data_IF_405775769275
#
_entry.id   IF_405775769275
#
_cell.length_a   1.000
_cell.length_b   1.000
_cell.length_c   1.000
_cell.angle_alpha   90.00
_cell.angle_beta   90.00
_cell.angle_gamma   90.00
#
_symmetry.space_group_name_H-M   'P 1'
#
loop_
_entity.id
_entity.type
_entity.pdbx_description
1 polymer ?
#
# COMPACT_ATOMS: atom_id res chain seq x y z
N UNK A 1 -0.60 -13.83 9.28
CA UNK A 1 -0.31 -14.69 7.73
C UNK A 1 0.49 -15.63 7.81
N UNK A 2 0.95 -16.69 6.88
CA UNK A 2 1.72 -17.46 6.80
C UNK A 2 2.91 -16.65 5.37
N UNK A 3 4.17 -17.46 5.32
CA UNK A 3 4.93 -17.14 3.84
C UNK A 3 4.44 -17.10 2.66
N UNK A 4 3.75 -17.90 2.80
CA UNK A 4 2.94 -18.38 0.96
C UNK A 4 1.72 -17.75 0.87
N UNK A 5 1.22 -17.53 1.74
CA UNK A 5 0.02 -16.36 1.90
C UNK A 5 0.97 -14.44 1.51
N UNK A 6 1.68 -14.12 2.18
CA UNK A 6 2.05 -13.09 2.22
C UNK A 6 2.84 -13.14 0.63
N UNK A 7 3.65 -14.01 0.74
CA UNK A 7 4.50 -13.64 -0.91
C UNK A 7 2.83 -13.65 -2.47
N UNK A 8 1.95 -14.43 -1.93
CA UNK A 8 0.98 -14.50 -2.74
C UNK A 8 0.39 -13.06 -2.65
N UNK A 9 -0.36 -12.30 -1.72
CA UNK A 9 0.03 -10.72 -1.65
C UNK A 9 0.72 -9.52 -2.21
N UNK A 10 1.86 -10.04 -2.20
CA UNK A 10 3.21 -9.27 -2.77
C UNK A 10 3.23 -9.62 -4.08
N UNK A 11 2.64 -10.67 -5.13
CA UNK A 11 2.43 -10.86 -6.26
C UNK A 11 1.03 -9.83 -6.74
N UNK A 12 -0.02 -10.28 -6.09
CA UNK A 12 -1.22 -9.33 -6.20
C UNK A 12 -0.92 -8.20 -6.32
N UNK A 13 -0.15 -7.49 -5.71
CA UNK A 13 0.69 -5.89 -5.57
C UNK A 13 1.03 -5.77 -6.96
N UNK A 14 1.95 -6.40 -7.32
CA UNK A 14 2.81 -6.23 -8.75
C UNK A 14 1.67 -6.53 -9.82
N UNK A 15 0.98 -7.83 -9.86
CA UNK A 15 -0.62 -7.82 -10.87
C UNK A 15 -1.43 -6.50 -10.86
N UNK A 16 -1.63 -6.03 -10.15
CA UNK A 16 -2.80 -5.33 -10.22
C UNK A 16 -2.58 -3.87 -8.87
N UNK A 17 -1.50 -3.13 -9.96
CA UNK A 17 -1.44 -1.52 -9.81
C UNK A 17 -1.92 -0.77 -9.86
N UNK A 18 -3.17 -0.45 -10.30
CA UNK A 18 -4.22 0.33 -10.12
C UNK A 18 -5.69 -0.30 -9.06
N UNK A 19 -4.46 -0.67 -8.49
CA UNK A 19 -5.82 -1.17 -6.78
C UNK A 19 -6.34 -0.13 -6.38
N UNK A 20 -7.55 0.42 -6.15
CA UNK A 20 -8.44 1.10 -5.08
C UNK A 20 -8.34 0.86 -4.00
N UNK A 21 -8.37 1.74 -3.23
CA UNK A 21 -8.29 1.67 -1.41
C UNK A 21 -9.16 0.77 -0.81
N UNK A 22 -10.57 0.35 -1.90
CA UNK A 22 -11.48 -0.25 -1.48
C UNK A 22 -11.07 -1.44 -1.71
N UNK A 23 -10.52 -2.09 -3.18
CA UNK A 23 -10.27 -3.20 -3.53
C UNK A 23 -8.94 -3.62 -2.45
N UNK A 24 -8.51 -3.27 -1.26
CA UNK A 24 -7.58 -3.78 -0.51
C UNK A 24 -7.99 -4.92 0.01
N UNK A 25 -7.38 -6.02 0.37
CA UNK A 25 -8.13 -7.10 0.80
C UNK A 25 -7.85 -7.03 2.66
N UNK A 26 -8.92 -7.36 2.72
CA UNK A 26 -9.10 -7.13 4.57
C UNK A 26 -8.27 -7.40 5.33
N UNK A 27 -7.15 -8.54 4.97
CA UNK A 27 -6.00 -9.33 5.86
C UNK A 27 -5.07 -8.27 6.19
N UNK A 28 -5.12 -7.39 4.92
CA UNK A 28 -3.98 -6.64 4.74
C UNK A 28 -4.38 -5.24 5.33
N UNK A 29 -5.73 -4.66 5.42
CA UNK A 29 -6.09 -4.11 5.99
C UNK A 29 -5.90 -3.73 7.47
N UNK A 30 -6.43 -4.92 7.85
CA UNK A 30 -6.31 -5.14 9.38
C UNK A 30 -4.96 -5.60 9.78
N UNK A 31 -3.83 -6.11 8.95
CA UNK A 31 -2.55 -5.74 9.45
C UNK A 31 -1.44 -4.36 9.31
N UNK A 32 -2.30 -3.82 8.36
CA UNK A 32 -1.93 -2.21 8.69
C UNK A 32 -1.86 -1.45 10.05
N UNK A 33 -3.31 -1.75 10.63
CA UNK A 33 -3.21 -1.38 11.88
C UNK A 33 -2.76 -2.06 13.28
N UNK A 34 -2.20 -3.24 12.89
CA UNK A 34 -1.31 -3.99 14.41
C UNK A 34 -0.25 -3.17 14.50
N UNK A 35 0.46 -2.48 13.21
CA UNK A 35 1.85 -1.95 13.40
C UNK A 35 1.89 -0.80 14.14
N UNK A 36 3.03 -0.96 14.77
CA UNK A 36 3.16 -0.01 16.32
C UNK A 36 3.48 1.56 15.50
N UNK A 37 4.57 1.47 14.99
CA UNK A 37 5.21 2.91 14.76
C UNK A 37 6.14 3.07 13.15
N UNK A 38 6.22 1.54 12.72
CA UNK A 38 6.68 1.30 11.54
C UNK A 38 5.94 0.04 10.47
N UNK A 39 5.71 -0.13 9.18
CA UNK A 39 5.20 -1.58 8.37
C UNK A 39 6.50 -2.49 9.16
N UNK A 40 5.51 -3.58 9.23
CA UNK A 40 6.36 -4.95 9.18
C UNK A 40 6.89 -5.64 7.94
N UNK A 41 7.90 -6.16 7.99
CA UNK A 41 8.60 -6.80 7.01
C UNK A 41 7.94 -6.92 5.67
N UNK A 42 6.74 -7.98 5.82
CA UNK A 42 5.58 -7.94 4.77
C UNK A 42 5.11 -6.99 4.30
N UNK A 43 4.67 -5.74 5.29
CA UNK A 43 3.87 -4.44 4.65
C UNK A 43 5.05 -3.79 3.81
N UNK A 44 6.57 -3.67 4.17
CA UNK A 44 7.24 -2.96 3.52
C UNK A 44 7.69 -3.36 2.06
N UNK A 45 7.70 -5.08 2.17
CA UNK A 45 7.31 -5.76 0.87
C UNK A 45 6.17 -5.31 0.05
N UNK A 46 5.05 -5.89 0.47
CA UNK A 46 3.60 -5.89 -0.49
C UNK A 46 3.73 -4.49 -0.61
N UNK A 47 4.09 -3.36 0.16
CA UNK A 47 3.67 -1.44 -0.84
C UNK A 47 4.74 -1.09 -1.66
N UNK A 48 5.81 -1.63 -1.36
CA UNK A 48 7.08 -1.54 -2.57
C UNK A 48 6.73 -2.02 -3.72
N UNK A 49 6.39 -3.21 -3.64
CA UNK A 49 5.85 -3.74 -4.89
C UNK A 49 4.75 -3.21 -5.68
N UNK A 50 4.12 -3.00 -4.96
CA UNK A 50 2.21 -2.30 -5.72
C UNK A 50 3.02 -1.43 -6.33
N UNK A 51 4.03 -0.02 -5.46
CA UNK A 51 4.12 1.43 -5.77
C UNK A 51 5.29 1.34 -6.99
N UNK A 52 6.06 0.36 -7.61
CA UNK A 52 7.25 -0.05 -8.17
C UNK A 52 6.22 -0.13 -9.14
N UNK A 53 5.32 -1.28 -9.11
CA UNK A 53 4.53 -1.44 -10.20
C UNK A 53 3.54 -0.41 -10.91
N UNK A 54 3.01 0.54 -9.90
CA UNK A 54 2.09 1.66 -10.27
C UNK A 54 2.65 3.34 -11.16
N UNK A 55 4.36 3.17 -10.30
CA UNK A 55 5.11 3.84 -11.17
C UNK A 55 5.66 3.64 -12.54
N UNK A 56 5.82 2.16 -12.63
CA UNK A 56 6.32 1.59 -13.96
C UNK A 56 5.08 1.75 -15.21
N UNK A 57 4.06 1.69 -14.56
CA UNK A 57 3.02 2.15 -15.85
C UNK A 57 2.79 3.27 -15.94
N UNK A 58 2.80 4.35 -14.40
CA UNK A 58 2.66 5.70 -15.07
C UNK A 58 3.84 6.11 -15.62
N UNK A 59 5.15 6.05 -15.18
CA UNK A 59 6.54 6.53 -16.70
C UNK A 59 6.78 5.85 -17.66
N UNK A 60 6.07 4.59 -17.78
CA UNK A 60 6.09 3.86 -19.07
C UNK A 60 7.82 3.23 -19.52
N UNK A 61 8.54 3.62 -18.48
CA UNK A 61 9.49 2.83 -18.85
C UNK A 61 10.18 2.08 -17.49
N UNK A 62 10.75 1.45 -17.24
CA UNK A 62 12.04 1.17 -16.72
C UNK A 62 13.15 1.87 -15.82
N UNK A 63 12.73 2.77 -14.85
CA UNK A 63 14.00 3.42 -14.27
C UNK A 63 14.25 3.01 -12.99
N UNK A 64 15.68 3.00 -12.82
CA UNK A 64 15.91 2.90 -11.21
C UNK A 64 15.28 3.94 -10.51
N UNK A 65 14.77 3.84 -9.33
CA UNK A 65 13.85 4.77 -8.38
C UNK A 65 15.14 5.09 -7.26
N UNK A 66 14.79 6.06 -6.66
CA UNK A 66 15.66 6.41 -5.70
C UNK A 66 14.89 5.34 -4.56
N UNK A 67 15.95 4.67 -3.57
CA UNK A 67 15.31 4.02 -2.61
C UNK A 67 14.79 4.63 -1.48
N UNK A 68 15.24 5.68 -1.31
CA UNK A 68 14.70 6.65 0.16
C UNK A 68 13.15 7.66 -0.37
N UNK A 69 13.17 7.79 -1.81
CA UNK A 69 12.01 8.19 -2.42
C UNK A 69 10.71 6.84 -1.76
N UNK A 70 11.38 5.55 -2.50
CA UNK A 70 10.19 4.38 -2.28
C UNK A 70 10.20 4.25 -0.87
N UNK A 71 10.81 4.39 -0.06
CA UNK A 71 10.58 3.83 1.13
C UNK A 71 9.76 4.76 1.99
N UNK A 72 10.11 6.31 1.37
CA UNK A 72 8.97 7.36 1.93
C UNK A 72 7.40 7.30 1.46
N UNK A 73 7.17 6.55 0.29
CA UNK A 73 6.09 5.97 -0.61
C UNK A 73 5.29 5.18 0.31
N UNK A 74 6.34 3.91 0.50
CA UNK A 74 6.06 2.98 1.39
C UNK A 74 5.45 3.49 2.70
N UNK A 75 6.20 4.25 3.57
CA UNK A 75 5.42 4.71 4.91
C UNK A 75 4.49 5.33 4.51
N UNK A 76 4.29 6.25 4.19
CA UNK A 76 2.66 7.12 3.67
C UNK A 76 1.90 6.07 2.74
N UNK A 77 2.00 5.15 2.36
CA UNK A 77 0.74 4.17 1.85
C UNK A 77 -0.01 3.36 3.12
N UNK A 78 1.36 2.56 3.85
CA UNK A 78 1.16 2.07 5.31
C UNK A 78 0.36 3.04 6.03
N UNK A 79 0.77 4.34 6.44
CA UNK A 79 -0.45 5.45 7.11
C UNK A 79 -1.75 5.06 6.48
N UNK A 80 -2.05 5.31 5.05
CA UNK A 80 -3.34 5.16 4.67
C UNK A 80 -3.86 4.08 4.92
N UNK A 81 -3.50 3.05 4.77
CA UNK A 81 -3.59 1.66 5.21
C UNK A 81 -4.45 1.59 6.33
N UNK A 82 -3.40 2.12 7.37
CA UNK A 82 -3.79 1.78 9.13
C UNK A 82 -5.29 2.84 9.16
N UNK A 83 -5.16 3.92 8.17
CA UNK A 83 -6.17 5.31 8.91
C UNK A 83 -7.58 4.67 8.00
N UNK A 84 -7.78 4.01 6.75
CA UNK A 84 -8.59 3.13 6.45
C UNK A 84 -9.23 1.98 7.18
N UNK A 85 -8.50 1.41 7.91
CA UNK A 85 -8.40 0.57 8.76
C UNK A 85 -9.62 1.34 9.97
N UNK A 86 -8.92 2.34 10.85
CA UNK A 86 -9.97 2.65 11.35
C UNK A 86 -11.42 3.71 11.05
N UNK A 87 -11.29 4.22 9.98
CA UNK A 87 -12.44 4.22 9.38
C UNK A 87 -13.73 3.32 9.24
N UNK A 88 -13.27 1.99 8.42
CA UNK A 88 -13.89 0.63 8.40
C UNK A 88 -14.55 0.47 10.00
N UNK A 89 -13.90 0.32 10.85
CA UNK A 89 -14.05 0.06 12.21
C UNK A 89 -15.22 0.93 12.86
N UNK A 90 -14.60 2.38 12.74
CA UNK A 90 -15.98 2.90 12.91
C UNK A 90 -17.09 3.50 12.16
N UNK A 91 -17.24 2.50 11.16
CA UNK A 91 -18.16 3.03 10.38
C UNK A 91 -18.08 4.46 10.09
N UNK A 92 -17.41 5.01 9.47
CA UNK A 92 -17.27 6.35 8.92
C UNK A 92 -16.78 6.02 7.54
N UNK A 93 -17.32 6.72 6.80
CA UNK A 93 -16.72 7.61 5.20
C UNK A 93 -15.24 7.61 4.98
N UNK A 94 -14.37 7.16 4.37
CA UNK A 94 -13.06 7.78 4.31
C UNK A 94 -12.82 8.61 2.65
N UNK A 95 -12.29 9.48 2.32
CA UNK A 95 -12.68 10.08 0.79
C UNK A 95 -11.41 9.13 0.31
N UNK A 96 -10.56 8.17 0.84
CA UNK A 96 -9.60 7.75 -0.09
C UNK A 96 -10.23 6.45 -0.32
N UNK A 97 -11.09 5.66 -0.03
CA UNK A 97 -11.57 4.70 -0.62
C UNK A 97 -11.42 4.48 -1.70
N UNK A 98 -11.92 5.63 -2.84
CA UNK A 98 -11.74 5.68 -4.33
C UNK A 98 -10.59 6.09 -4.92
N UNK A 99 -9.57 6.41 -3.68
CA UNK A 99 -8.23 6.72 -4.66
C UNK A 99 -7.32 5.13 -4.92
N UNK A 100 -6.27 5.66 -5.65
CA UNK A 100 -5.20 4.45 -5.77
C UNK A 100 -4.44 3.74 -4.39
N UNK A 101 -4.53 2.73 -4.36
CA UNK A 101 -3.88 2.20 -3.31
C UNK A 101 -2.18 2.46 -3.34
N UNK A 102 -1.68 2.46 -4.41
CA UNK A 102 -0.27 2.44 -4.22
C UNK A 102 0.27 3.66 -5.05
N UNK A 103 -0.41 4.52 -5.26
CA UNK A 103 -0.20 5.99 -5.42
C UNK A 103 0.15 6.96 -4.05
N UNK A 104 1.15 7.54 -4.44
CA UNK A 104 1.63 8.36 -2.89
C UNK A 104 1.28 9.96 -2.69
N UNK A 105 0.90 10.36 -4.22
CA UNK A 105 0.25 11.54 -4.77
C UNK A 105 -0.81 12.09 -4.11
N UNK A 106 -0.09 13.32 -3.23
CA UNK A 106 -0.89 14.13 -2.66
C UNK A 106 -1.18 13.49 -0.95
N UNK A 107 0.02 12.38 -0.60
CA UNK A 107 0.28 12.38 0.49
C UNK A 107 0.94 13.00 1.38
N UNK A 108 1.64 13.87 1.39
CA UNK A 108 3.29 14.33 1.97
C UNK A 108 2.51 16.00 2.45
N UNK A 109 1.21 16.17 2.81
CA UNK A 109 1.27 17.39 3.22
C UNK A 109 0.91 17.11 4.52
#
# INVERSE_FOLDING_TARGET
>A
MDTAEEESYIQLATRSPNMLCSDLPFEILEACSFADNEPTEFLRRFFRAGHIAWLTELIGRQTEFDPELIDRAVFVLWIRGASLYTSYIIGREDTDWDQQLFSDEGLYD
#
